data_IF_414595669090
#
_entry.id   IF_414595669090
#
_cell.length_a   1.000
_cell.length_b   1.000
_cell.length_c   1.000
_cell.angle_alpha   90.00
_cell.angle_beta   90.00
_cell.angle_gamma   90.00
#
_symmetry.space_group_name_H-M   'P 1'
#
loop_
_entity.id
_entity.type
_entity.pdbx_description
1 polymer ?
#
# COMPACT_ATOMS: atom_id res chain seq x y z
N UNK A 1 10.21 -23.61 2.32
CA UNK A 1 9.06 -23.49 1.79
C UNK A 1 8.05 -22.70 2.62
N UNK A 2 7.62 -21.63 3.06
CA UNK A 2 7.26 -20.65 4.21
C UNK A 2 5.95 -20.41 3.63
N UNK A 3 5.01 -21.34 4.54
CA UNK A 3 3.54 -20.92 4.49
C UNK A 3 3.22 -19.49 4.51
N UNK A 4 3.18 -18.53 3.17
CA UNK A 4 2.40 -17.24 3.72
C UNK A 4 1.33 -17.68 4.64
N UNK A 5 1.21 -17.26 5.67
CA UNK A 5 -0.29 -17.38 6.49
C UNK A 5 -1.25 -16.92 5.67
N UNK A 6 -2.51 -17.44 5.23
CA UNK A 6 -3.51 -17.21 4.86
C UNK A 6 -4.21 -15.74 6.07
N UNK A 7 -3.82 -14.94 5.97
CA UNK A 7 -4.62 -14.10 6.79
C UNK A 7 -6.29 -14.42 6.76
N UNK A 8 -6.86 -14.62 7.98
CA UNK A 8 -8.21 -14.85 8.67
C UNK A 8 -9.04 -14.06 7.33
N UNK A 9 -9.93 -14.36 6.78
CA UNK A 9 -10.96 -13.65 5.85
C UNK A 9 -11.42 -12.65 6.73
N UNK A 10 -11.47 -10.94 6.61
CA UNK A 10 -12.42 -10.29 7.22
C UNK A 10 -13.61 -10.48 7.38
N UNK A 11 -14.55 -10.05 8.55
CA UNK A 11 -15.42 -10.07 8.62
C UNK A 11 -16.46 -9.93 7.46
N UNK A 12 -16.20 -8.81 6.63
CA UNK A 12 -16.51 -7.80 5.59
C UNK A 12 -16.94 -9.22 4.36
N UNK A 13 -15.61 -10.12 4.04
CA UNK A 13 -15.55 -10.59 3.31
C UNK A 13 -16.25 -11.96 3.13
N UNK A 14 -16.60 -12.50 4.92
CA UNK A 14 -17.73 -13.79 4.54
C UNK A 14 -19.02 -13.54 4.30
N UNK A 15 -19.77 -12.18 4.48
CA UNK A 15 -21.11 -11.64 4.51
C UNK A 15 -21.20 -11.10 2.68
N UNK A 16 -20.45 -10.61 1.99
CA UNK A 16 -20.55 -10.44 0.64
C UNK A 16 -21.04 -11.20 -0.27
N UNK A 17 -22.22 -11.36 -1.06
CA UNK A 17 -22.42 -11.95 -2.09
C UNK A 17 -21.25 -11.80 -3.34
N UNK A 18 -20.96 -13.88 -3.85
CA UNK A 18 -19.97 -13.90 -4.68
C UNK A 18 -19.73 -12.53 -5.96
N UNK A 19 -21.25 -12.31 -6.47
CA UNK A 19 -21.65 -11.57 -7.74
C UNK A 19 -20.66 -10.15 -7.52
N UNK A 20 -20.46 -9.54 -5.46
CA UNK A 20 -20.65 -8.07 -5.17
C UNK A 20 -19.15 -8.11 -4.88
N UNK A 21 -18.61 -9.32 -4.91
CA UNK A 21 -17.26 -9.20 -4.57
C UNK A 21 -16.75 -9.00 -5.96
N UNK A 22 -17.12 -9.78 -6.77
CA UNK A 22 -16.58 -9.55 -8.38
C UNK A 22 -16.56 -8.29 -8.73
N UNK A 23 -17.91 -7.80 -8.55
CA UNK A 23 -17.74 -6.26 -9.15
C UNK A 23 -16.81 -5.48 -8.21
N UNK A 24 -16.62 -5.51 -7.13
CA UNK A 24 -16.01 -4.50 -5.84
C UNK A 24 -14.42 -5.03 -6.77
N UNK A 25 -13.75 -6.16 -6.91
CA UNK A 25 -12.35 -6.17 -7.24
C UNK A 25 -12.10 -5.50 -8.72
N UNK A 26 -12.89 -5.98 -9.96
CA UNK A 26 -12.99 -5.32 -10.82
C UNK A 26 -12.72 -3.55 -10.90
N UNK A 27 -13.09 -3.10 -9.77
CA UNK A 27 -13.03 -1.98 -9.59
C UNK A 27 -11.95 -1.14 -9.09
N UNK A 28 -11.21 -2.15 -8.18
CA UNK A 28 -9.75 -1.66 -7.60
C UNK A 28 -8.92 -1.86 -9.37
N UNK A 29 -9.17 -2.37 -10.46
CA UNK A 29 -8.30 -2.58 -11.71
C UNK A 29 -8.56 -0.87 -12.38
N UNK A 30 -9.38 0.19 -11.93
CA UNK A 30 -9.81 1.59 -12.54
C UNK A 30 -10.82 1.33 -13.48
N UNK A 31 -11.55 0.16 -13.43
CA UNK A 31 -12.93 0.10 -14.52
C UNK A 31 -13.75 0.80 -14.34
N UNK A 32 -14.89 1.28 -15.16
CA UNK A 32 -16.24 2.00 -14.69
C UNK A 32 -17.14 1.32 -13.85
N UNK A 33 -17.94 1.47 -13.26
CA UNK A 33 -18.57 0.76 -12.02
C UNK A 33 -20.08 -0.07 -13.30
N UNK A 34 -20.24 0.87 -14.23
CA UNK A 34 -21.37 -0.02 -15.62
C UNK A 34 -20.28 -1.64 -16.02
N UNK A 35 -18.47 -1.48 -16.07
CA UNK A 35 -18.25 -2.41 -16.60
C UNK A 35 -17.89 -3.30 -15.37
N UNK A 36 -17.71 -3.16 -14.24
CA UNK A 36 -18.18 -3.85 -12.97
C UNK A 36 -18.99 -4.74 -12.96
N UNK A 37 -20.12 -4.35 -13.16
CA UNK A 37 -21.47 -5.00 -12.89
C UNK A 37 -21.81 -6.35 -14.25
N UNK A 38 -21.38 -5.26 -15.35
CA UNK A 38 -21.23 -6.47 -16.32
C UNK A 38 -20.80 -7.59 -16.35
N UNK A 39 -19.10 -7.38 -15.53
CA UNK A 39 -18.11 -8.49 -15.50
C UNK A 39 -18.73 -9.28 -14.08
N UNK A 40 -19.88 -9.27 -13.65
CA UNK A 40 -20.32 -9.32 -12.65
C UNK A 40 -21.77 -10.40 -12.69
N UNK A 41 -22.26 -9.96 -14.12
CA UNK A 41 -23.78 -10.33 -14.72
C UNK A 41 -24.57 -10.02 -13.42
N UNK A 42 -24.52 -8.84 -13.38
CA UNK A 42 -25.73 -8.12 -12.40
C UNK A 42 -25.70 -6.65 -13.02
N UNK A 43 -26.87 -6.20 -12.59
CA UNK A 43 -27.41 -4.56 -12.85
C UNK A 43 -26.43 -3.87 -12.49
N UNK A 44 -26.46 -2.45 -13.28
CA UNK A 44 -25.25 -1.60 -12.40
C UNK A 44 -26.29 -1.14 -11.09
N UNK A 45 -27.51 -1.04 -11.39
CA UNK A 45 -28.99 -0.43 -10.32
C UNK A 45 -28.62 -1.48 -9.12
N UNK A 46 -28.42 -2.43 -9.31
CA UNK A 46 -28.02 -3.55 -8.04
C UNK A 46 -26.54 -3.27 -7.59
N UNK A 47 -25.70 -3.00 -8.12
CA UNK A 47 -24.45 -2.98 -7.85
C UNK A 47 -24.33 -1.36 -6.84
N UNK A 48 -25.13 -0.48 -7.79
CA UNK A 48 -25.26 0.81 -6.78
C UNK A 48 -25.45 0.96 -5.41
N UNK A 49 -26.54 -0.30 -5.34
CA UNK A 49 -27.57 -0.09 -4.22
C UNK A 49 -26.95 -0.95 -2.98
N UNK A 50 -25.80 -1.72 -3.45
CA UNK A 50 -24.92 -2.51 -2.37
C UNK A 50 -23.79 -1.59 -1.79
N UNK A 51 -23.59 -0.65 -3.00
CA UNK A 51 -22.44 -0.06 -2.44
C UNK A 51 -23.14 1.33 -1.58
N UNK A 52 -23.90 1.80 -1.74
CA UNK A 52 -25.27 2.51 -1.08
C UNK A 52 -25.56 2.08 0.39
N UNK A 53 -25.77 1.32 -0.25
CA UNK A 53 -27.06 0.77 1.42
C UNK A 53 -26.15 -0.22 2.57
N UNK A 54 -24.97 -0.90 2.02
CA UNK A 54 -24.29 -1.99 2.46
C UNK A 54 -22.56 -1.99 3.25
N UNK A 55 -22.98 -1.35 4.54
CA UNK A 55 -21.50 -0.69 4.95
C UNK A 55 -20.27 -1.71 4.61
N UNK A 56 -20.51 -3.11 4.34
CA UNK A 56 -19.87 -4.42 4.12
C UNK A 56 -19.16 -4.14 2.87
N UNK A 57 -19.72 -4.13 1.99
CA UNK A 57 -19.36 -3.29 0.25
C UNK A 57 -18.36 -2.08 0.35
N UNK A 58 -18.68 -1.19 1.31
CA UNK A 58 -17.64 -0.36 1.46
C UNK A 58 -16.39 -0.82 1.80
N UNK A 59 -16.18 -1.12 3.22
CA UNK A 59 -14.91 -1.41 3.73
C UNK A 59 -14.07 -2.79 2.73
N UNK A 60 -14.89 -4.23 1.91
CA UNK A 60 -14.36 -4.59 1.37
C UNK A 60 -13.14 -3.98 0.45
N UNK A 61 -14.35 -3.12 -0.56
CA UNK A 61 -13.88 -2.08 -1.51
C UNK A 61 -12.50 -1.69 -1.12
N UNK A 62 -12.48 -0.78 0.26
CA UNK A 62 -11.36 -0.27 0.80
C UNK A 62 -10.23 -1.05 1.04
N UNK A 63 -10.40 -2.27 1.89
CA UNK A 63 -9.32 -3.62 1.86
C UNK A 63 -8.95 -3.85 0.49
N UNK A 64 -9.51 -4.42 -0.35
CA UNK A 64 -8.92 -4.62 -1.92
C UNK A 64 -8.63 -3.35 -2.66
N UNK A 65 -8.42 -1.72 -1.98
CA UNK A 65 -7.96 -1.30 -2.24
C UNK A 65 -6.48 -0.94 -2.06
N UNK A 66 -6.55 -1.03 -0.76
CA UNK A 66 -4.96 -1.27 0.14
C UNK A 66 -4.37 -2.43 -0.59
N UNK A 67 -4.70 -3.87 -0.83
CA UNK A 67 -3.88 -4.69 -1.00
C UNK A 67 -3.49 -4.80 -2.65
N UNK A 68 -4.60 -3.84 -3.64
CA UNK A 68 -3.45 -3.69 -4.73
C UNK A 68 -2.56 -2.51 -4.75
N UNK A 69 -3.03 -1.51 -3.86
CA UNK A 69 -1.54 -0.47 -3.58
C UNK A 69 -0.54 -1.36 -3.00
N UNK A 70 -0.36 -1.78 -2.04
CA UNK A 70 0.25 -2.98 -1.91
C UNK A 70 1.04 -3.66 -2.47
N UNK A 71 0.48 -4.36 -3.52
CA UNK A 71 0.95 -5.27 -4.44
C UNK A 71 2.15 -3.88 -5.55
N UNK A 72 1.45 -3.12 -5.81
CA UNK A 72 1.80 -2.08 -6.65
C UNK A 72 2.91 -1.79 -6.21
N UNK A 73 3.14 -0.80 -4.89
CA UNK A 73 4.40 -0.97 -4.22
C UNK A 73 5.61 -1.98 -4.02
N UNK A 74 4.94 -3.07 -3.74
CA UNK A 74 5.96 -4.24 -3.99
C UNK A 74 6.62 -4.31 -5.40
N UNK A 75 5.66 -4.43 -6.50
CA UNK A 75 6.04 -4.28 -7.92
C UNK A 75 7.13 -3.41 -8.41
N UNK A 76 6.58 -1.95 -7.97
CA UNK A 76 7.74 -1.12 -8.17
C UNK A 76 9.25 -1.26 -7.30
N UNK A 77 9.00 -1.60 -6.08
CA UNK A 77 10.40 -2.08 -5.41
C UNK A 77 11.28 -3.13 -6.17
N UNK A 78 10.71 -3.92 -6.60
CA UNK A 78 11.19 -5.29 -7.34
C UNK A 78 11.65 -4.65 -8.42
N UNK A 79 11.12 -3.78 -9.12
CA UNK A 79 11.77 -2.99 -10.55
C UNK A 79 12.76 -2.13 -10.56
N UNK A 80 12.65 -1.35 -8.86
CA UNK A 80 13.42 -0.38 -8.75
C UNK A 80 14.99 -0.14 -9.11
N UNK A 81 15.64 -1.24 -9.21
CA UNK A 81 16.85 -1.88 -9.50
C UNK A 81 17.59 -1.44 -11.19
N UNK A 82 16.60 -2.03 -11.64
CA UNK A 82 16.35 -2.15 -13.10
C UNK A 82 16.05 -0.98 -13.85
N UNK A 83 15.41 0.70 -12.93
CA UNK A 83 15.07 1.50 -13.35
C UNK A 83 16.10 2.45 -12.93
N UNK A 84 16.93 2.15 -11.88
CA UNK A 84 17.93 2.87 -11.50
C UNK A 84 19.48 2.66 -12.11
N UNK A 85 18.96 1.55 -12.77
CA UNK A 85 20.41 1.03 -13.99
C UNK A 85 19.89 1.65 -15.47
N UNK A 86 18.47 2.42 -16.36
CA UNK A 86 18.54 2.67 -17.03
C UNK A 86 18.41 4.25 -16.81
N UNK A 87 18.42 5.02 -15.44
CA UNK A 87 18.29 6.32 -15.43
C UNK A 87 20.33 6.84 -14.88
N UNK A 88 20.81 5.12 -14.52
CA UNK A 88 22.44 5.62 -14.24
C UNK A 88 23.10 5.77 -16.44
N UNK A 89 22.16 4.47 -16.82
CA UNK A 89 22.79 4.61 -18.37
C UNK A 89 22.44 6.22 -18.73
N UNK A 90 21.07 6.57 -19.08
CA UNK A 90 21.22 8.39 -18.86
C UNK A 90 21.95 9.46 -18.95
N UNK A 91 22.31 9.19 -17.77
CA UNK A 91 23.28 10.69 -16.94
C UNK A 91 24.64 9.73 -17.61
N UNK A 92 25.19 8.82 -18.08
CA UNK A 92 26.61 8.13 -18.40
C UNK A 92 26.85 9.03 -19.42
N UNK A 93 25.80 8.24 -20.48
CA UNK A 93 26.07 8.46 -21.70
C UNK A 93 26.32 9.91 -22.37
N UNK A 94 27.41 9.88 -23.14
CA UNK A 94 27.86 10.86 -23.99
C UNK A 94 26.90 11.52 -25.18
N UNK A 95 26.33 10.58 -25.38
CA UNK A 95 24.99 11.52 -26.77
C UNK A 95 23.79 12.01 -25.86
N UNK A 96 23.63 11.62 -24.46
CA UNK A 96 22.56 12.19 -23.92
C UNK A 96 22.63 13.79 -23.78
N UNK A 97 21.51 14.91 -24.05
CA UNK A 97 21.79 16.26 -24.18
C UNK A 97 21.76 16.50 -22.74
N UNK A 98 22.14 17.93 -22.37
CA UNK A 98 22.44 18.29 -21.12
C UNK A 98 20.92 18.49 -20.51
N UNK A 99 20.27 19.23 -21.53
CA UNK A 99 18.81 19.54 -20.87
C UNK A 99 18.07 18.38 -19.99
N UNK A 100 18.58 16.96 -20.92
CA UNK A 100 17.76 15.46 -20.33
C UNK A 100 18.46 15.03 -19.10
N UNK A 101 19.92 15.48 -18.78
CA UNK A 101 20.78 14.87 -18.14
C UNK A 101 20.89 15.76 -16.73
N UNK A 102 20.30 16.86 -16.42
CA UNK A 102 20.40 17.83 -15.75
C UNK A 102 18.96 17.15 -14.68
N UNK A 103 17.88 17.06 -15.07
CA UNK A 103 16.33 16.17 -14.47
C UNK A 103 16.80 15.17 -14.00
N UNK A 104 17.31 13.95 -15.00
CA UNK A 104 17.72 13.01 -14.74
C UNK A 104 18.94 13.08 -13.10
N UNK A 105 19.97 13.74 -13.26
CA UNK A 105 20.81 13.68 -12.06
C UNK A 105 20.15 14.28 -10.80
N UNK A 106 19.26 15.47 -10.84
CA UNK A 106 18.21 16.02 -10.28
C UNK A 106 17.55 14.65 -9.34
N UNK A 107 16.87 14.12 -10.33
CA UNK A 107 15.76 12.62 -9.76
C UNK A 107 16.56 11.81 -9.33
N UNK A 108 18.10 11.26 -9.61
CA UNK A 108 18.94 10.65 -8.60
C UNK A 108 18.71 11.48 -7.21
N UNK A 109 19.39 12.27 -6.99
CA UNK A 109 19.66 12.92 -6.03
C UNK A 109 18.55 12.73 -5.18
N UNK A 110 17.54 13.20 -5.70
CA UNK A 110 15.54 13.28 -4.80
C UNK A 110 15.50 11.91 -4.52
N UNK A 111 15.89 10.86 -5.04
CA UNK A 111 15.40 9.21 -4.27
C UNK A 111 16.76 8.86 -3.14
N UNK A 112 17.66 9.41 -3.39
CA UNK A 112 18.48 8.91 -2.33
C UNK A 112 18.00 9.86 -1.19
N UNK A 113 17.85 10.73 -1.05
CA UNK A 113 17.30 11.59 -0.01
C UNK A 113 16.26 11.21 0.27
N UNK A 114 15.24 11.37 -0.36
CA UNK A 114 13.97 10.43 0.31
C UNK A 114 13.84 9.19 1.16
N UNK A 115 15.13 8.51 0.50
CA UNK A 115 15.11 6.87 1.05
C UNK A 115 16.65 7.35 2.60
N UNK A 116 17.17 8.42 2.68
CA UNK A 116 17.72 8.33 3.34
C UNK A 116 16.83 8.96 4.77
N UNK A 117 16.19 9.68 4.44
CA UNK A 117 15.46 11.22 5.60
C UNK A 117 13.91 9.74 6.02
N UNK A 118 13.37 8.85 4.98
CA UNK A 118 12.83 7.75 5.45
C UNK A 118 13.32 6.97 6.56
N UNK A 119 14.24 6.33 6.14
CA UNK A 119 15.16 5.01 7.18
C UNK A 119 15.55 6.01 8.54
N UNK A 120 16.00 7.32 8.46
CA UNK A 120 16.13 7.84 9.85
C UNK A 120 14.70 8.33 10.82
N UNK A 121 13.44 8.38 9.80
CA UNK A 121 12.62 8.69 10.54
C UNK A 121 11.85 7.67 11.15
N UNK A 122 12.17 6.14 9.97
CA UNK A 122 11.88 4.97 11.20
C UNK A 122 12.70 4.62 12.54
N UNK A 123 13.88 4.70 12.07
CA UNK A 123 14.85 4.78 13.22
C UNK A 123 14.37 5.31 14.76
N UNK A 124 13.11 6.71 14.53
CA UNK A 124 13.61 7.41 15.29
C UNK A 124 12.37 6.95 16.29
N UNK A 125 11.36 6.62 15.15
CA UNK A 125 10.53 6.10 15.91
C UNK A 125 10.38 4.55 16.35
N UNK A 126 11.39 3.85 16.44
CA UNK A 126 11.71 2.54 17.13
C UNK A 126 12.65 2.92 18.35
N UNK A 127 13.11 4.29 17.96
CA UNK A 127 13.92 4.49 19.70
C UNK A 127 12.55 5.44 20.48
N UNK A 128 11.66 5.74 19.53
CA UNK A 128 10.89 6.54 20.65
C UNK A 128 9.76 5.16 21.50
N UNK A 129 9.47 4.12 20.37
CA UNK A 129 8.47 3.36 21.02
C UNK A 129 9.39 2.65 22.15
N UNK A 130 10.49 2.24 21.91
CA UNK A 130 11.06 1.35 23.21
C UNK A 130 11.79 2.47 24.11
N UNK A 131 11.99 4.01 24.19
CA UNK A 131 11.70 4.27 25.12
C UNK A 131 10.39 4.41 26.04
N UNK A 132 9.19 4.11 24.97
CA UNK A 132 7.77 4.57 25.75
C UNK A 132 7.66 3.23 26.48
N UNK A 133 7.70 2.30 25.94
CA UNK A 133 7.70 1.04 26.57
C UNK A 133 8.44 0.92 27.92
N UNK A 134 9.82 1.23 27.73
CA UNK A 134 10.64 1.17 29.08
C UNK A 134 9.86 2.65 30.36
N UNK A 135 9.17 3.61 29.99
CA UNK A 135 8.20 4.11 30.60
C UNK A 135 7.31 3.63 31.21
N UNK A 136 6.32 3.13 30.62
CA UNK A 136 5.45 2.18 30.86
C UNK A 136 5.65 1.21 31.75
N UNK A 137 6.30 0.13 31.31
CA UNK A 137 7.17 -0.89 32.23
C UNK A 137 7.71 -0.51 33.66
N UNK A 138 8.21 0.55 33.93
CA UNK A 138 8.71 1.52 35.17
C UNK A 138 7.31 1.73 35.86
N UNK A 139 6.47 2.39 35.32
CA UNK A 139 5.26 2.70 35.92
C UNK A 139 4.06 1.84 36.33
N UNK A 140 3.95 0.21 35.96
CA UNK A 140 3.74 -0.66 36.31
C UNK A 140 4.30 -1.12 37.51
N UNK A 141 5.72 -1.41 36.97
CA UNK A 141 6.54 -2.09 38.77
C UNK A 141 6.35 -0.79 40.05
N UNK A 142 6.27 0.51 40.12
CA UNK A 142 5.94 1.15 40.91
C UNK A 142 4.85 1.32 41.38
N UNK A 143 3.62 1.10 40.55
CA UNK A 143 2.54 0.84 41.23
C UNK A 143 2.25 -0.57 42.23
N UNK A 144 3.13 -1.38 41.68
CA UNK A 144 3.05 -2.33 42.55
C UNK A 144 3.56 -2.69 43.69
N UNK A 145 4.66 -1.64 44.02
CA UNK A 145 5.79 -1.76 45.25
C UNK A 145 5.14 -1.22 45.70
N UNK A 146 4.13 0.31 45.69
CA UNK A 146 3.47 1.41 47.03
C UNK A 146 1.82 0.49 47.40
N UNK A 147 1.43 -0.68 46.92
CA UNK A 147 0.39 -1.31 48.34
C UNK A 147 1.32 -2.65 48.77
#
# INVERSE_FOLDING_TARGET
MTSLGRGRPSIAESELPQHIKIALAEKVTGKTWKACAEAAGISYDTLRDWIRNHPEAKTYLTEKCDDYIDQTYFFMAQKSPEVALELHKIIMDKKTKNYVKAPAIDTWFRILDKGYIQRNIEAKQDELSERLDAIEGNRVINMYKNN
#
